data_IF_508480843248
#
_entry.id   IF_508480843248
#
_cell.length_a   1.000
_cell.length_b   1.000
_cell.length_c   1.000
_cell.angle_alpha   90.00
_cell.angle_beta   90.00
_cell.angle_gamma   90.00
#
_symmetry.space_group_name_H-M   'P 1'
#
loop_
_entity.id
_entity.type
_entity.pdbx_description
1 polymer ?
#
# COMPACT_ATOMS: atom_id res chain seq x y z
N UNK A 1 21.45 5.15 26.95
CA UNK A 1 21.53 5.32 25.76
C UNK A 1 20.80 4.80 24.39
N UNK A 2 19.36 4.67 24.27
CA UNK A 2 18.67 3.79 23.69
C UNK A 2 18.20 4.17 22.44
N UNK A 3 18.42 5.61 22.29
CA UNK A 3 17.24 6.57 21.52
C UNK A 3 17.58 7.02 20.44
N UNK A 4 19.01 7.20 20.23
CA UNK A 4 19.85 7.39 19.11
C UNK A 4 19.87 6.38 17.57
N UNK A 5 19.84 5.19 17.72
CA UNK A 5 19.74 4.28 17.07
C UNK A 5 18.78 4.08 16.17
N UNK A 6 17.55 4.80 16.55
CA UNK A 6 16.17 4.91 15.10
C UNK A 6 16.25 5.76 14.74
N UNK A 7 16.90 7.04 14.43
CA UNK A 7 17.19 8.38 13.87
C UNK A 7 17.65 8.38 12.20
N UNK A 8 18.41 7.16 11.93
CA UNK A 8 18.83 6.78 10.89
C UNK A 8 19.20 5.35 10.18
N UNK A 9 18.26 4.41 10.59
CA UNK A 9 17.70 3.60 9.92
C UNK A 9 17.25 3.70 8.60
N UNK A 10 17.60 3.91 7.23
CA UNK A 10 17.17 4.65 6.48
C UNK A 10 15.73 4.63 5.77
N UNK A 11 15.52 6.05 6.20
CA UNK A 11 13.72 6.48 5.66
C UNK A 11 13.53 6.18 4.95
N UNK A 12 14.47 5.87 3.46
CA UNK A 12 14.26 5.20 2.44
C UNK A 12 13.65 3.76 2.12
N UNK A 13 14.69 2.98 3.01
CA UNK A 13 14.75 1.31 3.14
C UNK A 13 13.08 1.10 4.40
N UNK A 14 13.36 2.10 4.95
CA UNK A 14 11.99 1.70 5.33
C UNK A 14 10.20 2.00 4.59
N UNK A 15 10.50 3.04 3.62
CA UNK A 15 9.55 3.42 3.06
C UNK A 15 9.59 2.32 1.60
N UNK A 16 10.41 1.75 1.44
CA UNK A 16 10.40 0.84 0.45
C UNK A 16 10.07 -0.35 1.18
N UNK A 17 10.16 -0.90 1.99
CA UNK A 17 9.53 -2.22 2.66
C UNK A 17 8.01 -2.03 3.28
N UNK A 18 7.57 -0.97 3.33
CA UNK A 18 6.06 -0.48 3.62
C UNK A 18 5.41 -0.26 2.14
N UNK A 19 6.07 0.38 1.26
CA UNK A 19 5.44 0.35 0.02
C UNK A 19 5.36 -1.36 -0.35
N UNK A 20 6.43 -2.34 -0.34
CA UNK A 20 6.34 -3.50 -0.91
C UNK A 20 5.21 -4.15 0.19
N UNK A 21 4.95 -4.23 1.43
CA UNK A 21 4.06 -4.86 1.93
C UNK A 21 3.02 -4.37 1.67
N UNK A 22 2.23 -3.09 1.19
CA UNK A 22 1.47 -2.60 0.61
C UNK A 22 0.67 -3.10 -0.72
N UNK A 23 1.76 -3.05 -1.60
CA UNK A 23 1.43 -3.83 -2.94
C UNK A 23 0.96 -5.18 -2.42
N UNK A 24 1.97 -6.06 -2.28
CA UNK A 24 1.70 -7.35 -1.62
C UNK A 24 -0.28 -7.68 -1.02
N UNK A 25 -0.29 -6.85 -0.08
CA UNK A 25 -2.09 -6.80 0.83
C UNK A 25 -2.73 -6.51 -0.68
N UNK A 26 -2.29 -5.25 -1.54
CA UNK A 26 -3.29 -4.89 -2.73
C UNK A 26 -3.79 -6.21 -3.65
N UNK A 27 -2.47 -6.70 -4.10
CA UNK A 27 -2.39 -8.13 -4.65
C UNK A 27 -3.05 -9.10 -4.22
N UNK A 28 -3.20 -9.61 -2.63
CA UNK A 28 -3.82 -10.49 -2.02
C UNK A 28 -5.06 -10.29 -2.09
N UNK A 29 -5.52 -8.94 -1.92
CA UNK A 29 -6.83 -8.64 -1.59
C UNK A 29 -7.67 -8.57 -3.18
N UNK A 30 -6.92 -8.29 -4.21
CA UNK A 30 -7.25 -8.40 -5.47
C UNK A 30 -7.47 -10.33 -6.01
N UNK A 31 -6.95 -10.88 -5.59
CA UNK A 31 -7.28 -12.62 -5.42
C UNK A 31 -7.85 -13.06 -4.76
N UNK A 32 -8.50 -12.70 -3.61
CA UNK A 32 -9.10 -13.36 -2.72
C UNK A 32 -10.59 -12.60 -2.99
N UNK A 33 -10.65 -11.16 -3.72
CA UNK A 33 -11.87 -10.50 -3.93
C UNK A 33 -12.68 -11.78 -5.35
N UNK A 34 -11.81 -12.41 -5.67
CA UNK A 34 -12.02 -13.35 -6.75
C UNK A 34 -12.41 -14.65 -6.59
N UNK A 35 -11.99 -15.41 -5.43
CA UNK A 35 -12.57 -16.39 -4.65
C UNK A 35 -13.96 -16.02 -3.42
N UNK A 36 -14.88 -16.75 -3.35
CA UNK A 36 -15.55 -16.62 -2.59
C UNK A 36 -16.71 -14.88 -2.24
N UNK A 37 -16.16 -13.86 -2.96
CA UNK A 37 -16.50 -12.46 -2.13
C UNK A 37 -18.25 -12.18 -3.43
N UNK A 38 -19.19 -11.96 -2.49
CA UNK A 38 -20.11 -11.33 -2.66
C UNK A 38 -19.69 -10.06 -3.88
N UNK A 39 -20.32 -10.57 -5.00
CA UNK A 39 -19.99 -9.23 -5.88
C UNK A 39 -19.77 -7.82 -5.71
N UNK A 40 -20.93 -7.66 -4.96
CA UNK A 40 -21.33 -5.96 -4.21
C UNK A 40 -19.75 -5.61 -3.45
N UNK A 41 -19.24 -6.54 -2.80
CA UNK A 41 -17.65 -6.47 -1.77
C UNK A 41 -16.70 -6.55 -2.88
N UNK A 42 -17.12 -7.09 -4.39
CA UNK A 42 -15.99 -7.41 -5.21
C UNK A 42 -15.74 -5.87 -5.74
N UNK A 43 -16.61 -5.02 -6.24
CA UNK A 43 -16.77 -3.60 -6.52
C UNK A 43 -16.06 -3.01 -5.23
N UNK A 44 -16.41 -2.99 -4.55
CA UNK A 44 -16.31 -2.05 -3.16
C UNK A 44 -14.46 -2.28 -2.91
N UNK A 45 -14.27 -3.32 -2.88
CA UNK A 45 -12.61 -3.78 -3.05
C UNK A 45 -11.97 -2.88 -4.06
N UNK A 46 -12.26 -3.29 -5.56
CA UNK A 46 -11.72 -2.41 -6.53
C UNK A 46 -11.59 -0.96 -6.66
N UNK A 47 -12.74 -0.43 -6.10
CA UNK A 47 -12.78 1.09 -6.45
C UNK A 47 -12.35 1.64 -5.27
N UNK A 48 -11.75 0.96 -3.97
CA UNK A 48 -10.72 1.13 -2.57
C UNK A 48 -9.47 1.28 -3.00
N UNK A 49 -9.00 0.00 -3.85
CA UNK A 49 -7.87 -0.23 -4.54
C UNK A 49 -7.42 0.62 -5.74
N UNK A 50 -8.57 1.33 -6.82
CA UNK A 50 -7.77 2.14 -7.17
C UNK A 50 -8.09 3.68 -6.76
N UNK A 51 -8.51 4.04 -5.78
CA UNK A 51 -9.06 5.38 -5.01
C UNK A 51 -7.27 5.04 -4.61
N UNK A 52 -6.57 4.33 -3.95
CA UNK A 52 -5.50 4.03 -3.11
C UNK A 52 -4.06 4.32 -4.17
N UNK A 53 -4.37 3.75 -5.19
CA UNK A 53 -3.67 3.92 -6.03
C UNK A 53 -3.33 5.62 -6.98
N UNK A 54 -4.40 6.20 -7.01
CA UNK A 54 -4.21 7.21 -7.54
C UNK A 54 -3.74 8.61 -6.23
N UNK A 55 -4.28 8.01 -4.74
CA UNK A 55 -3.38 8.69 -3.99
C UNK A 55 -2.08 8.25 -3.86
N UNK A 56 -1.33 7.16 -3.91
CA UNK A 56 -0.14 6.97 -4.40
C UNK A 56 0.44 7.66 -5.53
N UNK A 57 0.04 7.71 -6.69
CA UNK A 57 0.27 8.48 -7.82
C UNK A 57 0.51 10.12 -7.61
N UNK A 58 -0.60 10.67 -6.89
CA UNK A 58 -0.51 12.02 -6.33
C UNK A 58 1.00 12.25 -5.07
N UNK A 59 1.04 11.52 -4.47
CA UNK A 59 2.09 11.56 -3.68
C UNK A 59 3.60 11.56 -4.24
N UNK A 60 3.19 10.74 -5.45
CA UNK A 60 5.07 10.72 -6.10
C UNK A 60 4.95 11.60 -6.95
N UNK A 61 3.69 12.28 -7.71
CA UNK A 61 3.96 13.47 -8.63
C UNK A 61 4.56 15.17 -7.96
N UNK A 62 3.98 15.44 -6.50
CA UNK A 62 4.71 16.18 -5.38
C UNK A 62 5.85 15.93 -5.08
N UNK A 63 6.65 15.05 -5.07
CA UNK A 63 7.83 14.37 -4.89
C UNK A 63 8.96 15.30 -5.82
N UNK A 64 8.20 15.13 -7.43
CA UNK A 64 9.09 15.55 -8.25
C UNK A 64 9.20 16.86 -8.37
#
# INVERSE_FOLDING_TARGET
MKYKAWRALDNEAISSALLDIAILHVNLALEHSNKNTLPCRKEVIRAEILRLRMESDRILERRV
#
